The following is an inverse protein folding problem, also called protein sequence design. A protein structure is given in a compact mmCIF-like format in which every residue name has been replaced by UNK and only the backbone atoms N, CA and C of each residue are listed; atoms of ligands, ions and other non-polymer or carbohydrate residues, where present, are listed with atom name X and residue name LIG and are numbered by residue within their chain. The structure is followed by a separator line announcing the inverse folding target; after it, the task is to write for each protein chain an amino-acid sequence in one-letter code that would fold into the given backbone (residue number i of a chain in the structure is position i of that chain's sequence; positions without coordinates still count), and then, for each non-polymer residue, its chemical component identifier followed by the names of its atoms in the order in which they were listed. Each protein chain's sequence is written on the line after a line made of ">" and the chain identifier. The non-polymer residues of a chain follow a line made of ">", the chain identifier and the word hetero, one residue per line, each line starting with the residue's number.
data_IF_641300934822
#
_entry.id   IF_641300934822
#
_cell.length_a   1.000
_cell.length_b   1.000
_cell.length_c   1.000
_cell.angle_alpha   90.00
_cell.angle_beta   90.00
_cell.angle_gamma   90.00
#
_symmetry.space_group_name_H-M   'P 1'
#
loop_
_entity.id
_entity.type
_entity.pdbx_description
1 polymer ?
#
# COMPACT_ATOMS: atom_id res chain seq x y z
N UNK A 1 -11.65 41.78 -20.69
CA UNK A 1 -10.76 40.78 -20.55
C UNK A 1 -9.81 40.72 -19.42
N UNK A 2 -9.45 41.16 -18.80
CA UNK A 2 -8.51 41.10 -17.50
C UNK A 2 -9.48 39.83 -16.42
N UNK A 3 -10.88 40.57 -16.52
CA UNK A 3 -11.06 40.07 -15.27
C UNK A 3 -11.77 38.52 -15.52
N UNK A 4 -12.11 38.23 -17.05
CA UNK A 4 -12.33 36.85 -17.37
C UNK A 4 -11.05 35.85 -16.72
N UNK A 5 -9.66 36.35 -17.45
CA UNK A 5 -8.71 35.54 -17.31
C UNK A 5 -8.64 35.11 -15.48
N UNK A 6 -8.64 35.97 -14.85
CA UNK A 6 -9.06 35.93 -13.27
C UNK A 6 -10.28 34.99 -12.98
N UNK A 7 -10.84 35.37 -13.50
CA UNK A 7 -12.29 33.86 -13.28
C UNK A 7 -11.60 32.86 -14.05
N UNK A 8 -11.48 32.39 -14.78
CA UNK A 8 -10.54 31.28 -15.06
C UNK A 8 -9.42 30.60 -14.84
N UNK A 9 -8.34 31.56 -14.11
CA UNK A 9 -7.50 31.45 -13.40
C UNK A 9 -8.03 30.70 -11.82
N UNK A 10 -8.97 31.37 -11.64
CA UNK A 10 -9.40 30.63 -10.03
C UNK A 10 -10.30 29.70 -10.46
N UNK A 11 -11.28 29.08 -11.35
CA UNK A 11 -11.44 27.94 -12.09
C UNK A 11 -10.42 27.28 -11.85
N UNK A 12 -9.18 27.19 -12.26
CA UNK A 12 -8.34 26.36 -12.61
C UNK A 12 -7.93 25.53 -11.46
N UNK A 13 -7.48 26.20 -10.30
CA UNK A 13 -7.19 26.18 -8.83
C UNK A 13 -8.08 25.77 -8.40
N UNK A 14 -9.51 25.66 -8.22
CA UNK A 14 -10.40 24.87 -7.48
C UNK A 14 -10.78 23.41 -7.97
N UNK A 15 -10.71 23.04 -9.18
CA UNK A 15 -10.30 21.63 -9.51
C UNK A 15 -9.51 21.08 -8.39
N UNK A 16 -10.47 19.76 -7.33
CA UNK A 16 -9.29 18.65 -7.31
C UNK A 16 -8.88 17.90 -8.06
N UNK A 17 -7.01 18.05 -8.33
CA UNK A 17 -6.75 16.99 -8.93
C UNK A 17 -6.64 15.94 -8.50
N UNK A 18 -7.79 14.48 -8.21
CA UNK A 18 -7.35 13.61 -8.12
C UNK A 18 -6.40 13.54 -8.21
N UNK A 19 -5.46 13.02 -7.79
CA UNK A 19 -4.10 12.54 -8.54
C UNK A 19 -3.51 11.26 -7.83
N UNK A 20 -3.70 9.61 -8.66
CA UNK A 20 -2.53 8.68 -8.09
C UNK A 20 -1.52 9.30 -7.66
N UNK A 21 -1.14 8.38 -6.09
CA UNK A 21 -0.31 8.83 -5.34
C UNK A 21 1.31 8.32 -6.30
N UNK A 22 2.22 9.36 -5.83
CA UNK A 22 3.25 9.30 -6.66
C UNK A 22 4.33 9.33 -5.81
N UNK A 23 5.24 8.57 -5.50
CA UNK A 23 6.38 8.09 -4.59
C UNK A 23 7.54 8.43 -5.79
N UNK A 24 8.58 8.92 -5.04
CA UNK A 24 10.01 8.87 -5.60
C UNK A 24 10.89 8.26 -4.68
N UNK A 25 11.05 6.66 -4.71
CA UNK A 25 12.14 6.60 -3.75
C UNK A 25 13.03 5.17 -4.57
N UNK A 26 13.87 4.97 -3.43
CA UNK A 26 14.49 3.50 -3.48
C UNK A 26 13.63 2.38 -3.39
N UNK A 27 13.69 1.83 -4.24
CA UNK A 27 12.71 0.29 -4.13
C UNK A 27 13.01 -0.62 -3.48
N UNK A 28 14.57 -0.69 -3.33
CA UNK A 28 15.13 -1.88 -2.48
C UNK A 28 14.98 -1.06 -0.86
N UNK A 29 15.10 0.14 -0.60
CA UNK A 29 14.91 0.40 0.62
C UNK A 29 13.15 0.28 1.11
N UNK A 30 12.25 0.99 0.25
CA UNK A 30 10.75 0.53 0.58
C UNK A 30 10.65 -0.99 1.03
N UNK A 31 11.21 -1.93 0.00
CA UNK A 31 11.16 -3.30 0.58
C UNK A 31 11.65 -3.70 1.84
N UNK A 32 13.07 -3.42 1.31
CA UNK A 32 13.77 -4.08 3.02
C UNK A 32 14.15 -3.38 4.31
N UNK A 33 13.86 -2.06 4.27
CA UNK A 33 14.79 -0.53 4.96
C UNK A 33 14.04 0.79 5.22
N UNK A 34 14.60 1.41 5.48
CA UNK A 34 13.44 3.00 5.63
C UNK A 34 13.31 3.51 4.55
N UNK A 35 13.07 4.69 3.87
CA UNK A 35 12.14 5.02 2.68
C UNK A 35 11.26 5.88 3.25
N UNK A 36 11.70 7.40 3.84
CA UNK A 36 10.32 8.05 4.13
C UNK A 36 10.19 8.49 3.06
N UNK A 37 10.43 8.87 2.13
CA UNK A 37 9.49 9.21 0.55
C UNK A 37 8.42 8.61 0.52
N UNK A 38 8.55 7.24 1.19
CA UNK A 38 6.62 6.46 0.66
C UNK A 38 6.40 7.00 2.09
N UNK A 39 4.61 6.32 1.88
CA UNK A 39 4.14 6.54 3.05
C UNK A 39 3.89 5.40 4.25
N UNK A 40 4.75 4.55 3.89
CA UNK A 40 5.78 3.32 4.47
C UNK A 40 6.23 2.52 3.99
N UNK A 41 7.34 2.23 4.62
CA UNK A 41 8.29 1.54 4.14
C UNK A 41 8.38 0.04 4.89
N UNK A 42 9.47 -0.51 4.64
CA UNK A 42 10.13 -1.83 5.18
C UNK A 42 9.09 -3.08 4.33
N UNK A 43 8.32 -2.96 3.53
CA UNK A 43 7.43 -3.73 2.92
C UNK A 43 7.03 -4.91 3.84
N UNK A 44 8.21 -5.71 3.51
CA UNK A 44 8.10 -7.17 3.90
C UNK A 44 8.29 -7.47 5.15
N UNK A 45 7.90 -6.12 6.06
CA UNK A 45 7.97 -6.78 7.49
C UNK A 45 6.33 -6.56 7.90
N UNK A 46 5.59 -6.30 6.66
CA UNK A 46 3.75 -5.96 7.08
C UNK A 46 2.98 -6.95 6.26
N UNK A 47 3.95 -8.18 5.73
CA UNK A 47 3.44 -9.29 5.44
C UNK A 47 2.73 -9.89 6.59
N UNK A 48 1.62 -10.54 6.58
CA UNK A 48 0.23 -11.29 7.43
C UNK A 48 1.32 -12.67 7.80
N UNK A 49 1.57 -12.75 8.97
CA UNK A 49 2.42 -13.55 9.58
C UNK A 49 1.36 -15.50 9.14
N UNK A 50 1.96 -15.99 8.28
CA UNK A 50 1.29 -17.34 8.11
C UNK A 50 1.12 -18.03 9.12
N UNK A 51 0.63 -19.37 8.87
CA UNK A 51 0.28 -20.11 10.19
C UNK A 51 0.65 -20.24 11.64
N UNK A 52 0.76 -19.87 12.77
CA UNK A 52 1.84 -20.05 13.80
C UNK A 52 1.78 -21.42 14.45
N UNK A 53 2.44 -22.51 13.57
CA UNK A 53 2.72 -23.37 14.19
C UNK A 53 4.35 -23.76 13.99
N UNK A 54 4.65 -24.29 15.42
CA UNK A 54 6.31 -23.99 16.10
C UNK A 54 7.40 -25.03 14.66
N UNK A 55 7.82 -24.75 14.74
CA UNK A 55 8.67 -25.08 13.73
C UNK A 55 8.19 -25.36 11.98
N UNK A 56 7.21 -24.38 11.40
CA UNK A 56 6.75 -24.27 10.22
C UNK A 56 7.50 -23.47 9.31
N UNK A 57 7.49 -22.12 9.94
CA UNK A 57 8.33 -20.98 9.34
C UNK A 57 9.36 -20.46 10.65
N UNK A 58 10.67 -20.48 9.55
CA UNK A 58 11.88 -19.88 10.54
C UNK A 58 12.46 -18.84 10.17
N UNK A 59 12.01 -17.92 10.37
CA UNK A 59 12.71 -16.54 10.53
C UNK A 59 13.75 -16.09 11.01
N UNK A 60 14.51 -15.02 10.92
CA UNK A 60 15.76 -14.87 11.16
C UNK A 60 15.58 -14.78 12.60
N UNK A 61 16.57 -14.73 13.45
CA UNK A 61 16.67 -15.65 14.90
C UNK A 61 16.15 -14.77 15.95
N UNK A 62 15.52 -13.53 15.53
CA UNK A 62 14.89 -12.73 16.43
C UNK A 62 12.89 -12.92 16.45
N UNK A 63 12.62 -13.05 15.25
CA UNK A 63 11.56 -13.13 14.86
C UNK A 63 10.27 -14.16 15.74
N UNK A 64 9.29 -14.00 16.53
CA UNK A 64 8.88 -14.59 16.97
C UNK A 64 7.22 -14.89 16.42
N UNK A 65 6.99 -16.09 15.45
CA UNK A 65 5.59 -16.11 15.05
C UNK A 65 4.66 -16.17 15.82
N UNK A 66 3.44 -15.09 15.61
CA UNK A 66 2.39 -14.82 16.69
C UNK A 66 1.35 -14.92 15.81
N UNK A 67 0.19 -15.64 16.27
CA UNK A 67 -1.00 -15.52 15.81
C UNK A 67 -1.85 -14.89 15.65
N UNK A 68 -1.44 -13.17 14.94
CA UNK A 68 -2.26 -11.95 15.48
C UNK A 68 -1.81 -10.69 14.34
N UNK A 69 -0.64 -10.97 13.74
CA UNK A 69 0.03 -9.90 12.70
C UNK A 69 -0.27 -10.03 11.66
N UNK A 70 -1.27 -9.33 11.02
CA UNK A 70 -2.04 -8.96 9.87
C UNK A 70 -2.83 -10.63 9.69
N UNK A 71 -3.19 -10.79 8.06
CA UNK A 71 -4.56 -11.17 8.21
C UNK A 71 -4.81 -11.56 6.67
N UNK A 72 -5.60 -12.30 5.90
CA UNK A 72 -5.79 -12.61 4.54
C UNK A 72 -7.36 -12.89 4.36
N UNK A 73 -7.68 -12.02 3.53
CA UNK A 73 -8.88 -12.24 2.78
C UNK A 73 -9.02 -13.04 1.93
N UNK A 74 -10.07 -14.43 2.16
CA UNK A 74 -10.62 -14.87 0.70
C UNK A 74 -11.93 -14.18 0.44
N UNK A 75 -11.85 -13.79 -0.85
CA UNK A 75 -13.04 -13.11 -1.65
C UNK A 75 -13.80 -13.72 -1.50
N UNK A 76 -15.01 -12.77 -1.90
CA UNK A 76 -16.26 -13.58 -2.19
C UNK A 76 -16.67 -12.69 -3.12
N UNK A 77 -17.98 -13.30 -4.27
CA UNK A 77 -18.48 -13.14 -5.40
C UNK A 77 -18.36 -11.56 -5.93
N UNK A 78 -18.79 -11.26 -5.17
CA UNK A 78 -18.96 -8.99 -5.48
C UNK A 78 -17.41 -9.00 -4.90
N UNK A 79 -16.38 -8.73 -3.92
CA UNK A 79 -15.19 -8.39 -3.70
C UNK A 79 -14.69 -9.33 -5.62
N UNK A 80 -14.82 -10.62 -5.85
CA UNK A 80 -14.18 -10.83 -6.92
C UNK A 80 -14.94 -9.87 -8.30
N UNK A 81 -15.62 -9.60 -8.37
CA UNK A 81 -16.64 -8.45 -9.20
C UNK A 81 -15.86 -7.32 -9.37
N UNK A 82 -15.44 -6.70 -7.82
CA UNK A 82 -14.94 -5.11 -7.58
C UNK A 82 -13.70 -5.27 -8.18
N UNK A 83 -12.77 -7.10 -7.92
CA UNK A 83 -11.57 -6.50 -8.08
C UNK A 83 -11.02 -6.70 -9.59
N UNK A 84 -12.19 -7.71 -10.53
CA UNK A 84 -11.62 -7.49 -12.07
C UNK A 84 -11.82 -6.39 -12.44
N UNK A 85 -12.90 -5.56 -12.25
CA UNK A 85 -13.24 -4.32 -12.57
C UNK A 85 -12.03 -3.18 -12.19
N UNK A 86 -11.60 -3.08 -11.13
CA UNK A 86 -10.45 -2.61 -10.93
C UNK A 86 -9.10 -2.69 -11.84
N UNK A 87 -8.76 -4.02 -11.10
CA UNK A 87 -7.95 -4.69 -12.50
C UNK A 87 -7.57 -3.99 -13.96
N UNK A 88 -9.06 -4.14 -14.74
CA UNK A 88 -9.10 -3.39 -15.95
C UNK A 88 -8.95 -2.42 -15.64
N UNK A 89 -9.68 -1.76 -15.13
CA UNK A 89 -9.35 -0.13 -15.50
C UNK A 89 -7.59 0.14 -15.15
N UNK A 90 -7.07 -0.40 -13.76
CA UNK A 90 -5.34 -0.48 -13.95
C UNK A 90 -4.97 -0.99 -15.00
N UNK A 91 -5.24 -1.83 -15.89
CA UNK A 91 -4.40 -2.29 -16.87
C UNK A 91 -4.89 -1.62 -17.78
N UNK A 92 -5.79 -0.92 -18.19
CA UNK A 92 -6.43 0.49 -19.41
C UNK A 92 -5.06 1.74 -18.54
N UNK A 93 -4.79 1.56 -17.77
CA UNK A 93 -4.17 3.06 -17.66
C UNK A 93 -4.98 3.91 -16.96
N UNK A 94 -6.08 3.48 -16.34
CA UNK A 94 -7.46 4.77 -15.98
C UNK A 94 -7.34 4.27 -14.82
N UNK A 95 -5.35 4.93 -14.17
CA UNK A 95 -5.57 5.25 -12.86
C UNK A 95 -6.77 6.30 -12.18
N UNK A 96 -7.14 6.71 -12.06
CA UNK A 96 -7.77 7.84 -11.21
C UNK A 96 -9.12 7.12 -11.25
N UNK A 97 -9.42 6.18 -12.31
CA UNK A 97 -10.82 5.69 -12.32
C UNK A 97 -10.32 4.28 -11.04
N UNK A 98 -9.64 3.56 -11.38
CA UNK A 98 -9.32 2.60 -11.11
C UNK A 98 -8.72 2.88 -9.14
N UNK A 99 -8.52 3.83 -8.68
CA UNK A 99 -8.53 4.06 -7.43
C UNK A 99 -10.09 4.64 -7.01
N UNK A 100 -10.43 5.39 -7.62
CA UNK A 100 -12.09 5.82 -7.19
C UNK A 100 -12.51 4.39 -6.50
N UNK A 101 -12.69 3.22 -8.26
CA UNK A 101 -13.46 2.11 -7.80
C UNK A 101 -12.93 1.28 -6.54
N UNK A 102 -11.26 1.61 -5.87
CA UNK A 102 -10.99 1.06 -5.10
C UNK A 102 -11.56 1.64 -3.54
N UNK A 103 -11.82 2.95 -3.93
CA UNK A 103 -12.41 4.12 -2.69
C UNK A 103 -14.07 3.49 -2.56
N UNK A 104 -14.80 3.33 -3.48
CA UNK A 104 -16.29 3.28 -3.49
C UNK A 104 -16.13 1.71 -2.74
N UNK A 105 -15.25 0.70 -2.74
CA UNK A 105 -15.82 -0.80 -2.50
C UNK A 105 -15.29 -0.68 -1.11
N UNK A 106 -14.30 0.47 -0.39
CA UNK A 106 -13.31 0.25 0.79
C UNK A 106 -12.26 -0.14 0.70
N UNK A 107 -12.20 -1.18 -0.62
CA UNK A 107 -10.61 -2.20 -0.26
C UNK A 107 -9.76 -1.41 0.27
N UNK A 108 -8.63 -0.94 1.06
CA UNK A 108 -7.87 -0.49 1.78
C UNK A 108 -6.63 -0.86 1.06
N UNK A 109 -6.70 -0.38 -0.38
CA UNK A 109 -5.62 -0.40 -1.42
C UNK A 109 -5.39 0.84 -2.24
N UNK A 110 -3.83 1.38 -2.69
CA UNK A 110 -4.10 2.23 -3.69
C UNK A 110 -3.13 1.71 -4.70
N UNK A 111 -3.11 2.71 -5.74
CA UNK A 111 -2.83 2.97 -6.75
C UNK A 111 -1.57 3.96 -6.94
N UNK A 112 -0.65 3.49 -7.13
CA UNK A 112 0.65 4.17 -6.54
C UNK A 112 1.37 4.11 -8.16
N UNK A 113 2.17 5.21 -8.71
CA UNK A 113 2.92 5.78 -9.84
C UNK A 113 4.28 5.58 -8.41
N UNK A 114 5.35 4.38 -8.73
CA UNK A 114 6.55 4.47 -8.18
C UNK A 114 7.78 4.90 -8.62
N UNK A 115 8.23 6.20 -8.77
CA UNK A 115 9.55 6.18 -9.54
C UNK A 115 10.67 6.21 -8.81
N UNK A 116 11.23 4.45 -9.33
CA UNK A 116 12.34 3.96 -8.50
C UNK A 116 13.84 4.69 -8.80
N UNK A 117 13.98 4.95 -7.78
CA UNK A 117 15.39 5.77 -7.68
C UNK A 117 16.71 4.84 -8.02
N UNK A 118 16.61 3.63 -7.88
CA UNK A 118 17.35 2.63 -8.04
C UNK A 118 17.88 2.26 -9.50
N UNK A 119 16.61 1.82 -10.44
CA UNK A 119 16.55 1.91 -11.18
C UNK A 119 16.33 2.30 -12.44
N UNK A 120 15.25 3.64 -12.18
CA UNK A 120 15.25 4.42 -12.75
C UNK A 120 13.81 4.57 -13.70
N UNK A 121 13.23 3.32 -13.34
CA UNK A 121 12.02 2.48 -14.19
C UNK A 121 10.77 3.26 -12.53
N UNK A 122 9.89 3.40 -13.90
CA UNK A 122 8.18 3.74 -12.96
C UNK A 122 7.61 2.86 -12.72
N UNK A 123 7.33 2.12 -11.83
CA UNK A 123 6.34 0.88 -11.95
C UNK A 123 4.84 1.56 -10.93
N UNK A 124 4.16 0.64 -11.90
CA UNK A 124 2.19 0.93 -11.44
C UNK A 124 2.39 -0.26 -10.19
N UNK A 125 1.87 0.64 -9.13
CA UNK A 125 1.56 -0.21 -8.52
C UNK A 125 0.09 -0.63 -7.82
N UNK A 126 -0.64 -1.04 -7.23
CA UNK A 126 -1.86 -2.00 -6.56
C UNK A 126 -0.66 -2.14 -5.20
N UNK A 127 -1.29 -1.47 -4.45
CA UNK A 127 -0.20 -1.49 -3.20
C UNK A 127 -1.76 -1.23 -1.74
N UNK A 128 -1.46 -2.44 -0.84
CA UNK A 128 -2.41 -2.66 0.18
C UNK A 128 -1.46 -1.46 1.23
N UNK A 129 -3.01 -0.81 1.98
CA UNK A 129 -2.36 0.41 2.91
C UNK A 129 -2.38 -0.81 4.50
N UNK A 130 -0.87 -1.17 5.24
CA UNK A 130 -1.08 -1.32 6.35
C UNK A 130 -1.85 -1.00 7.52
N UNK A 131 -2.60 -2.22 8.33
CA UNK A 131 -3.39 -1.80 9.24
C UNK A 131 -2.95 -1.70 10.41
N UNK A 132 -3.13 -0.37 11.06
CA UNK A 132 -2.17 -0.22 12.28
C UNK A 132 -2.50 -0.49 13.56
N UNK A 133 -4.21 -1.60 13.56
CA UNK A 133 -4.28 -2.20 14.77
C UNK A 133 -3.25 -3.61 14.99
N UNK A 134 -2.78 -4.08 14.01
CA UNK A 134 -1.30 -5.11 14.06
C UNK A 134 -0.19 -4.58 14.56
N UNK A 135 0.30 -5.42 15.80
CA UNK A 135 1.73 -4.86 16.43
C UNK A 135 2.17 -6.03 16.79
N UNK A 136 3.27 -6.15 16.20
CA UNK A 136 4.93 -7.17 16.72
C UNK A 136 5.31 -6.21 17.39
N UNK A 137 5.60 -7.36 19.17
CA UNK A 137 7.16 -7.46 19.47
C UNK A 137 8.15 -8.09 19.57
N UNK A 138 7.88 -8.64 18.44
CA UNK A 138 9.27 -9.58 18.31
C UNK A 138 9.46 -10.55 19.54
N UNK A 139 8.76 -10.42 20.71
CA UNK A 139 9.03 -10.59 21.94
C UNK A 139 10.03 -10.10 22.72
N UNK A 140 10.50 -9.38 22.36
CA UNK A 140 11.69 -9.17 23.29
C UNK A 140 11.64 -7.57 23.53
N UNK A 141 12.90 -6.99 24.80
CA UNK A 141 12.22 -6.32 25.40
C UNK A 141 13.13 -4.49 24.23
N UNK A 142 13.65 -4.85 23.35
CA UNK A 142 14.25 -4.05 22.64
C UNK A 142 12.76 -3.55 21.76
N UNK A 143 12.73 -2.06 21.66
CA UNK A 143 11.02 -1.38 20.99
C UNK A 143 12.21 -0.87 19.39
N UNK A 144 13.03 -1.14 19.42
CA UNK A 144 13.73 -0.59 17.83
C UNK A 144 13.53 -2.17 16.55
N UNK A 145 13.03 -3.27 17.42
CA UNK A 145 12.44 -4.28 16.27
C UNK A 145 10.84 -4.61 16.02
N UNK A 146 10.40 -3.61 17.07
CA UNK A 146 8.52 -3.51 16.95
C UNK A 146 8.22 -3.51 15.27
N UNK A 147 7.20 -4.10 15.12
CA UNK A 147 6.56 -3.71 14.10
C UNK A 147 5.05 -3.28 14.18
N UNK A 148 4.85 -2.02 13.64
CA UNK A 148 3.61 -1.38 13.68
C UNK A 148 2.91 -1.42 12.26
N UNK A 149 1.89 -1.80 12.28
CA UNK A 149 0.63 -2.24 11.13
C UNK A 149 0.95 -3.77 10.60
N UNK A 150 0.11 -4.18 9.93
CA UNK A 150 -0.11 -5.33 8.90
C UNK A 150 -0.54 -5.45 7.74
N UNK A 151 -0.90 -5.94 6.62
CA UNK A 151 -1.48 -6.61 5.63
C UNK A 151 -2.30 -7.20 6.46
N UNK A 152 -3.92 -6.53 6.10
CA UNK A 152 -4.90 -7.50 6.63
C UNK A 152 -5.91 -8.32 5.09
N UNK A 153 -5.75 -8.15 4.10
CA UNK A 153 -5.83 -9.07 3.14
C UNK A 153 -4.83 -9.88 2.57
N UNK A 154 -3.48 -9.52 2.87
CA UNK A 154 -2.70 -10.56 2.89
C UNK A 154 -2.03 -10.61 1.41
N UNK A 155 -2.48 -9.57 0.41
CA UNK A 155 -1.72 -9.73 -0.64
C UNK A 155 -0.94 -8.12 -1.57
N UNK A 156 -0.61 -7.67 -0.47
CA UNK A 156 0.52 -6.46 -0.41
C UNK A 156 0.53 -5.57 -1.49
#
# INVERSE_FOLDING_TARGET
>A
MKRIWIIILTLLLVFPLAGVIQETASLKHFLYGNEPNCAYDNWISHLAEGIAIQGYNTYAPYDRQTNGFGDFVVPNDDQLTAWNYIVDLFLAGSFDEAQTAINNVGFPYQVVLFNDTDSGITYRMLREVPNPEYYDDNGTDDTYDDENGAFAYGWG
#
